data_IF_364986360852
#
_entry.id   IF_364986360852
#
_cell.length_a   1.000
_cell.length_b   1.000
_cell.length_c   1.000
_cell.angle_alpha   90.00
_cell.angle_beta   90.00
_cell.angle_gamma   90.00
#
_symmetry.space_group_name_H-M   'P 1'
#
loop_
_entity.id
_entity.type
_entity.pdbx_description
1 polymer ?
#
# COMPACT_ATOMS: atom_id res chain seq x y z
N UNK A 1 71.94 97.58 -19.81
CA UNK A 1 72.20 98.47 -18.25
C UNK A 1 72.83 98.40 -17.32
N UNK A 2 73.77 99.26 -17.19
CA UNK A 2 74.28 100.50 -16.74
C UNK A 2 74.23 100.63 -15.10
N UNK A 3 74.68 101.00 -14.92
CA UNK A 3 75.46 102.88 -14.77
C UNK A 3 77.16 102.44 -14.21
N UNK A 4 77.79 103.24 -14.97
CA UNK A 4 79.06 104.03 -14.59
C UNK A 4 78.92 105.18 -13.92
N UNK A 5 79.58 105.45 -12.90
CA UNK A 5 79.99 106.71 -12.09
C UNK A 5 81.65 107.15 -12.18
N UNK A 6 82.21 107.16 -13.18
CA UNK A 6 82.47 108.86 -13.76
C UNK A 6 83.22 109.35 -12.42
N UNK A 7 84.58 109.20 -11.27
CA UNK A 7 85.21 110.15 -11.08
C UNK A 7 86.06 111.10 -11.91
N UNK A 8 85.53 112.24 -11.86
CA UNK A 8 85.94 113.41 -13.11
C UNK A 8 87.07 114.23 -12.09
N UNK A 9 88.25 114.13 -12.40
CA UNK A 9 89.60 115.51 -12.58
C UNK A 9 89.10 116.54 -12.27
N UNK A 10 89.73 117.14 -11.22
CA UNK A 10 89.78 118.22 -11.23
C UNK A 10 91.58 119.18 -10.63
N UNK A 11 92.12 119.59 -11.59
CA UNK A 11 93.20 120.02 -11.82
C UNK A 11 94.00 121.24 -10.94
N UNK A 12 95.27 121.29 -10.83
CA UNK A 12 95.67 121.49 -9.49
C UNK A 12 95.72 123.41 -8.97
N UNK A 13 95.29 123.85 -8.29
CA UNK A 13 95.03 125.57 -7.70
C UNK A 13 96.35 125.88 -7.78
N UNK A 14 96.35 127.24 -8.92
CA UNK A 14 97.41 127.98 -8.74
C UNK A 14 97.66 129.15 -7.63
N UNK A 15 99.10 129.21 -7.21
CA UNK A 15 99.27 130.28 -5.83
C UNK A 15 99.35 131.69 -6.70
N UNK A 16 98.07 132.90 -5.83
CA UNK A 16 97.60 133.62 -6.38
C UNK A 16 97.69 134.85 -4.69
N UNK A 17 99.00 135.02 -5.05
CA UNK A 17 99.06 136.15 -3.86
C UNK A 17 98.35 137.03 -3.61
N UNK A 18 97.51 137.26 -2.91
CA UNK A 18 96.43 138.46 -2.64
C UNK A 18 95.92 139.11 -1.24
N UNK A 19 96.60 140.59 -0.52
CA UNK A 19 97.26 140.61 0.59
C UNK A 19 95.24 140.30 1.35
N UNK A 20 95.84 140.37 2.72
CA UNK A 20 94.97 140.71 4.56
C UNK A 20 94.20 141.13 4.29
N UNK A 21 92.85 141.41 4.69
CA UNK A 21 91.81 142.01 5.47
C UNK A 21 91.44 140.88 6.80
N UNK A 22 92.07 141.17 8.12
CA UNK A 22 91.85 140.00 9.39
C UNK A 22 90.76 140.51 9.98
N UNK A 23 89.73 141.66 9.84
CA UNK A 23 88.76 141.76 11.11
C UNK A 23 87.28 141.64 10.44
N UNK A 24 87.16 141.16 9.37
CA UNK A 24 85.74 140.58 9.12
C UNK A 24 85.56 138.76 9.33
N UNK A 25 86.62 138.12 9.38
CA UNK A 25 86.43 136.46 9.58
C UNK A 25 86.56 136.44 11.06
N UNK A 26 86.61 136.65 12.02
CA UNK A 26 86.58 136.64 13.52
C UNK A 26 84.93 136.27 14.18
N UNK A 27 83.79 137.21 13.24
CA UNK A 27 82.85 137.22 13.67
C UNK A 27 81.86 135.46 12.68
N UNK A 28 82.10 135.15 11.69
CA UNK A 28 81.98 134.45 10.67
C UNK A 28 82.57 132.98 11.53
N UNK A 29 83.54 133.07 12.14
CA UNK A 29 84.26 131.93 12.95
C UNK A 29 82.97 131.67 13.90
N UNK A 30 82.77 132.48 15.01
CA UNK A 30 81.85 132.60 16.04
C UNK A 30 80.44 132.21 15.66
N UNK A 31 80.30 132.46 14.76
CA UNK A 31 78.82 131.83 14.39
C UNK A 31 78.09 130.28 13.39
N UNK A 32 79.70 130.65 13.00
CA UNK A 32 80.14 128.64 12.61
C UNK A 32 80.14 128.07 13.42
N UNK A 33 80.96 128.39 14.63
CA UNK A 33 80.87 127.34 15.85
C UNK A 33 80.14 127.34 17.04
N UNK A 34 78.81 128.20 16.62
CA UNK A 34 77.51 128.34 17.42
C UNK A 34 76.74 127.31 16.68
N UNK A 35 76.96 127.19 15.08
CA UNK A 35 76.04 126.68 14.39
C UNK A 35 76.35 125.06 14.57
N UNK A 36 77.67 124.74 14.59
CA UNK A 36 77.93 123.70 15.09
C UNK A 36 78.00 123.00 15.97
N UNK A 37 77.99 123.91 17.30
CA UNK A 37 77.52 123.11 18.66
C UNK A 37 76.19 123.43 18.59
N UNK A 38 74.90 123.86 18.33
CA UNK A 38 73.67 123.56 17.66
C UNK A 38 73.60 122.25 17.18
N UNK A 39 74.25 122.04 15.81
CA UNK A 39 74.05 120.77 15.27
C UNK A 39 74.62 119.75 15.92
N UNK A 40 75.86 119.76 16.64
CA UNK A 40 76.25 118.42 17.43
C UNK A 40 75.37 118.43 18.70
N UNK A 41 74.45 119.05 19.25
CA UNK A 41 73.62 118.71 20.60
C UNK A 41 72.31 118.46 19.67
N UNK A 42 72.59 118.54 18.17
CA UNK A 42 70.99 118.13 17.56
C UNK A 42 71.42 116.76 17.09
N UNK A 43 72.97 116.49 17.20
CA UNK A 43 73.09 115.05 16.75
C UNK A 43 73.04 114.36 18.27
N UNK A 44 73.56 114.96 19.22
CA UNK A 44 73.64 113.83 20.22
C UNK A 44 71.86 114.01 20.57
N UNK A 45 71.40 114.44 20.70
CA UNK A 45 69.80 114.15 21.05
C UNK A 45 69.14 113.44 20.04
N UNK A 46 69.44 113.40 18.72
CA UNK A 46 68.80 112.47 17.76
C UNK A 46 69.80 110.74 17.89
N UNK A 47 70.95 110.97 18.33
CA UNK A 47 71.55 109.65 18.50
C UNK A 47 70.57 109.00 20.07
N UNK A 48 71.12 110.12 21.18
CA UNK A 48 69.86 109.85 22.30
C UNK A 48 68.63 108.79 22.21
N UNK A 49 67.69 109.59 21.19
CA UNK A 49 66.41 108.67 20.36
C UNK A 49 66.64 107.72 19.80
N UNK A 50 67.41 107.76 19.23
CA UNK A 50 68.05 106.25 18.21
C UNK A 50 68.50 105.21 19.55
N UNK A 51 69.28 105.69 20.24
CA UNK A 51 69.41 104.78 21.29
C UNK A 51 68.55 104.17 22.08
N UNK A 52 67.80 104.84 22.24
CA UNK A 52 66.70 104.52 23.09
C UNK A 52 65.66 103.71 22.46
N UNK A 53 65.01 103.87 21.24
CA UNK A 53 64.91 102.61 19.88
C UNK A 53 64.87 101.62 20.14
N UNK A 54 66.78 101.75 20.11
CA UNK A 54 67.45 100.45 20.16
C UNK A 54 67.32 99.52 21.55
N UNK A 55 67.81 100.46 22.23
CA UNK A 55 67.31 99.53 23.88
C UNK A 55 65.75 99.17 23.61
N UNK A 56 64.93 100.07 23.78
CA UNK A 56 63.18 98.73 23.19
C UNK A 56 63.03 97.34 22.16
N UNK A 57 64.24 97.93 21.29
CA UNK A 57 63.80 96.46 20.79
C UNK A 57 64.21 95.93 21.39
N UNK A 58 65.52 95.70 21.42
CA UNK A 58 66.30 94.57 22.05
C UNK A 58 65.56 93.82 23.32
N UNK A 59 64.83 94.61 24.02
CA UNK A 59 64.29 93.69 25.17
C UNK A 59 62.72 92.62 24.43
N UNK A 60 62.37 93.43 22.79
CA UNK A 60 61.79 92.34 22.10
C UNK A 60 61.67 91.34 21.43
N UNK A 61 63.22 91.34 20.88
CA UNK A 61 63.93 90.26 20.34
C UNK A 61 64.29 89.06 21.13
N UNK A 62 64.16 89.26 22.49
CA UNK A 62 64.72 87.94 23.56
C UNK A 62 62.97 87.66 24.20
N UNK A 63 61.60 88.77 24.03
CA UNK A 63 60.60 88.12 23.61
C UNK A 63 60.68 87.05 22.67
N UNK A 64 60.66 87.16 21.49
CA UNK A 64 60.04 87.04 20.38
C UNK A 64 61.06 85.18 19.67
N UNK A 65 61.99 85.39 20.78
CA UNK A 65 62.94 83.99 20.81
C UNK A 65 62.28 83.60 21.56
N UNK A 66 61.80 83.42 22.55
CA UNK A 66 60.81 82.63 23.60
C UNK A 66 60.12 82.13 23.17
N UNK A 67 59.30 83.27 22.33
CA UNK A 67 57.98 82.44 21.25
C UNK A 67 58.24 81.48 20.81
N UNK A 68 59.39 82.11 19.38
CA UNK A 68 59.74 80.85 18.99
C UNK A 68 59.99 79.83 19.19
N UNK A 69 60.78 79.35 20.50
CA UNK A 69 61.50 78.25 20.99
C UNK A 69 60.10 77.68 21.69
N UNK A 70 58.87 78.75 22.22
CA UNK A 70 57.66 78.06 22.55
C UNK A 70 56.62 77.00 21.84
N UNK A 71 56.67 77.83 20.08
CA UNK A 71 56.36 77.40 19.04
C UNK A 71 57.10 75.79 18.67
N UNK A 72 58.19 75.77 18.67
CA UNK A 72 59.11 74.90 18.17
C UNK A 72 58.89 73.51 19.18
N UNK A 73 58.90 73.76 20.53
CA UNK A 73 58.36 72.49 21.61
C UNK A 73 56.89 72.37 20.89
N UNK A 74 56.08 73.32 20.90
CA UNK A 74 54.40 73.00 21.03
C UNK A 74 54.42 72.07 19.20
N UNK A 75 55.16 72.63 18.10
CA UNK A 75 54.76 71.46 16.95
C UNK A 75 56.08 70.44 17.12
N UNK A 76 56.74 69.83 18.15
CA UNK A 76 56.94 68.73 18.42
C UNK A 76 56.33 67.78 19.37
N UNK A 77 55.48 68.76 19.88
CA UNK A 77 54.69 67.92 21.14
C UNK A 77 53.71 67.74 19.82
N UNK A 78 52.77 68.23 19.49
CA UNK A 78 51.60 67.99 18.36
C UNK A 78 52.21 67.13 17.37
N UNK A 79 53.65 66.97 16.65
CA UNK A 79 54.18 65.70 15.85
C UNK A 79 54.01 64.46 16.72
N UNK A 80 54.44 64.20 17.72
CA UNK A 80 54.57 63.45 18.43
C UNK A 80 53.09 62.49 18.71
N UNK A 81 52.43 63.29 18.79
CA UNK A 81 50.82 63.12 19.43
C UNK A 81 50.13 62.54 18.21
N UNK A 82 50.19 63.14 17.02
CA UNK A 82 49.56 62.95 15.96
C UNK A 82 50.44 61.59 15.56
N UNK A 83 52.11 61.26 15.64
CA UNK A 83 52.12 59.57 15.34
C UNK A 83 51.80 58.93 16.26
N UNK A 84 51.76 59.22 17.50
CA UNK A 84 51.29 58.23 18.50
C UNK A 84 49.69 57.85 17.74
N UNK A 85 49.03 58.96 18.04
CA UNK A 85 47.45 58.67 17.52
C UNK A 85 47.42 57.94 15.89
N UNK A 86 48.16 58.05 14.87
CA UNK A 86 48.23 57.40 13.54
C UNK A 86 48.53 55.91 13.89
N UNK A 87 49.72 55.27 14.62
CA UNK A 87 50.09 54.20 14.79
C UNK A 87 48.90 53.52 15.83
N UNK A 88 48.57 54.08 16.53
CA UNK A 88 47.16 53.14 17.39
C UNK A 88 46.07 53.36 16.19
N UNK A 89 45.62 53.85 15.48
CA UNK A 89 44.46 53.91 14.78
C UNK A 89 44.87 52.60 13.99
N UNK A 90 46.30 52.92 12.91
CA UNK A 90 46.70 51.59 12.02
C UNK A 90 46.83 49.84 13.13
N UNK A 91 47.15 50.34 14.57
CA UNK A 91 46.88 49.08 15.39
C UNK A 91 45.84 48.38 15.41
N UNK A 92 44.41 49.18 15.26
CA UNK A 92 43.11 49.40 15.87
C UNK A 92 42.25 48.76 14.67
N UNK A 93 42.78 49.02 13.61
CA UNK A 93 42.36 48.88 12.16
C UNK A 93 43.09 47.50 11.55
N UNK A 94 44.12 47.09 12.52
CA UNK A 94 44.39 45.60 11.93
C UNK A 94 44.01 44.49 12.51
N UNK A 95 43.20 44.93 14.11
CA UNK A 95 42.53 44.67 14.68
C UNK A 95 40.88 44.17 13.74
N UNK A 96 40.43 44.54 13.64
CA UNK A 96 39.21 44.98 13.24
C UNK A 96 39.46 44.36 11.37
N UNK A 97 40.43 44.54 10.79
CA UNK A 97 40.60 43.60 9.78
C UNK A 97 40.75 41.79 9.98
N UNK A 98 41.22 41.50 10.80
CA UNK A 98 41.79 40.38 11.71
C UNK A 98 40.03 40.07 11.83
N UNK A 99 39.58 39.98 12.46
CA UNK A 99 38.50 40.35 13.57
C UNK A 99 37.19 39.91 11.97
N UNK A 100 37.09 40.61 10.78
CA UNK A 100 36.34 40.33 9.54
C UNK A 100 36.82 39.40 9.06
N UNK A 101 37.96 39.26 8.97
CA UNK A 101 38.72 38.01 8.02
C UNK A 101 38.24 36.99 8.82
N UNK A 102 38.11 36.44 10.29
CA UNK A 102 37.60 35.45 10.92
C UNK A 102 35.90 35.38 11.03
N UNK A 103 35.41 36.49 10.55
CA UNK A 103 34.25 36.49 10.36
C UNK A 103 33.70 35.75 9.64
N UNK A 104 34.12 36.35 8.31
CA UNK A 104 34.18 36.01 6.68
C UNK A 104 33.95 34.40 6.74
N UNK A 105 35.38 33.85 7.18
CA UNK A 105 35.77 32.31 7.30
C UNK A 105 34.77 32.09 8.01
N UNK A 106 34.29 31.83 9.25
CA UNK A 106 33.08 31.37 10.04
C UNK A 106 31.92 31.18 8.96
N UNK A 107 31.04 32.67 8.37
CA UNK A 107 30.42 32.32 7.76
C UNK A 107 30.38 31.40 6.77
N UNK A 108 31.49 31.31 5.81
CA UNK A 108 31.55 30.65 4.79
C UNK A 108 31.46 28.97 5.35
N UNK A 109 32.30 28.26 6.37
CA UNK A 109 32.18 27.52 7.16
C UNK A 109 30.28 27.22 7.37
N UNK A 110 29.96 28.26 8.06
CA UNK A 110 28.63 27.66 8.01
C UNK A 110 27.70 27.74 6.93
N UNK A 111 28.06 28.46 6.18
CA UNK A 111 27.26 28.59 4.71
C UNK A 111 27.25 27.11 3.90
N UNK A 112 28.46 26.34 4.05
CA UNK A 112 29.23 25.01 3.23
C UNK A 112 28.26 24.18 4.08
N UNK A 113 28.15 24.20 5.71
CA UNK A 113 27.46 23.22 6.22
C UNK A 113 25.98 23.00 6.20
N UNK A 114 25.63 24.80 5.62
CA UNK A 114 23.99 24.58 5.34
C UNK A 114 23.60 23.97 4.02
N UNK A 115 24.51 23.63 3.07
CA UNK A 115 24.64 23.61 1.47
C UNK A 115 24.37 22.18 1.62
N UNK A 116 25.16 21.40 2.99
CA UNK A 116 25.22 19.87 2.72
C UNK A 116 24.12 19.69 3.48
N UNK A 117 23.42 20.09 4.00
CA UNK A 117 22.37 19.86 5.14
C UNK A 117 20.94 19.60 4.39
N UNK A 118 20.83 20.73 3.40
CA UNK A 118 20.22 21.11 2.14
C UNK A 118 20.18 19.80 0.90
N UNK A 119 21.50 19.55 0.87
CA UNK A 119 21.78 17.89 -0.29
C UNK A 119 21.50 17.43 0.46
N UNK A 120 21.62 16.60 1.75
CA UNK A 120 21.62 15.52 2.89
C UNK A 120 19.86 15.33 2.83
N UNK A 121 18.60 16.23 2.95
CA UNK A 121 17.64 16.31 3.14
C UNK A 121 16.92 16.48 2.08
N UNK A 122 17.75 16.79 0.18
CA UNK A 122 17.33 16.71 -0.66
C UNK A 122 17.42 14.87 -1.28
N UNK A 123 18.47 14.47 -0.80
CA UNK A 123 18.57 13.15 -0.90
C UNK A 123 17.60 12.28 -0.62
N UNK A 124 17.79 12.72 0.80
CA UNK A 124 16.09 11.81 1.55
C UNK A 124 15.44 11.90 1.02
N UNK A 125 14.72 12.92 0.35
CA UNK A 125 13.67 13.40 0.25
C UNK A 125 13.39 12.51 -1.49
N UNK A 126 14.29 12.77 -2.52
CA UNK A 126 14.46 11.87 -3.54
C UNK A 126 14.20 10.75 -3.45
N UNK A 127 14.73 10.06 -2.14
CA UNK A 127 14.96 8.70 -2.12
C UNK A 127 13.33 8.14 -1.42
N UNK A 128 12.74 8.36 -0.31
CA UNK A 128 11.86 8.22 -0.25
C UNK A 128 10.61 8.54 -0.77
N UNK A 129 10.62 9.98 -2.07
CA UNK A 129 9.65 9.66 -3.30
C UNK A 129 9.80 8.48 -4.43
N UNK A 130 10.91 7.70 -4.24
CA UNK A 130 11.04 6.92 -5.34
C UNK A 130 10.90 5.49 -4.44
N UNK A 131 10.39 5.34 -3.42
CA UNK A 131 10.10 4.43 -2.61
C UNK A 131 8.61 4.62 -2.40
N UNK A 132 7.87 5.80 -2.85
CA UNK A 132 6.57 5.97 -2.31
C UNK A 132 6.15 5.44 -3.74
N UNK A 133 6.41 5.66 -5.13
CA UNK A 133 6.45 4.94 -6.16
C UNK A 133 6.27 3.91 -6.43
N UNK A 134 7.43 3.26 -5.87
CA UNK A 134 7.23 1.70 -5.81
C UNK A 134 6.16 1.20 -5.84
N UNK A 135 5.62 1.60 -3.96
CA UNK A 135 4.60 0.80 -3.06
C UNK A 135 3.98 1.15 -4.40
N UNK A 136 3.64 2.60 -4.56
CA UNK A 136 2.18 2.74 -5.47
C UNK A 136 1.87 1.36 -6.41
N UNK A 137 2.88 1.49 -7.39
CA UNK A 137 3.33 0.19 -8.51
C UNK A 137 2.62 -1.16 -8.21
N UNK A 138 3.48 -1.39 -6.66
CA UNK A 138 2.81 -2.87 -6.04
C UNK A 138 1.71 -2.82 -5.63
N UNK A 139 0.68 -1.87 -4.95
CA UNK A 139 -0.34 -1.71 -4.97
C UNK A 139 -1.59 -1.80 -6.31
N UNK A 140 -0.95 -1.31 -7.36
CA UNK A 140 -1.80 -1.06 -8.77
C UNK A 140 -1.51 -2.83 -9.06
N UNK A 141 -0.57 -3.63 -8.91
CA UNK A 141 -0.20 -4.81 -9.09
C UNK A 141 -1.55 -5.76 -8.53
N UNK A 142 -0.92 -5.44 -7.22
CA UNK A 142 -2.04 -6.22 -6.18
C UNK A 142 -3.84 -5.74 -6.26
N UNK A 143 -3.81 -4.87 -6.93
CA UNK A 143 -5.50 -4.43 -6.72
C UNK A 143 -5.90 -5.18 -8.19
N UNK A 144 -5.27 -5.53 -9.38
CA UNK A 144 -4.94 -6.17 -10.49
C UNK A 144 -5.43 -8.14 -10.18
N UNK A 145 -4.34 -8.26 -9.42
CA UNK A 145 -4.49 -9.24 -8.67
C UNK A 145 -6.33 -10.07 -7.97
N UNK A 146 -6.27 -8.92 -7.30
CA UNK A 146 -7.45 -8.97 -6.38
C UNK A 146 -8.85 -8.86 -7.47
N UNK A 147 -8.93 -8.17 -8.48
CA UNK A 147 -9.77 -8.52 -9.88
C UNK A 147 -9.95 -9.66 -10.76
N UNK A 148 -8.72 -10.63 -10.74
CA UNK A 148 -8.58 -11.34 -11.68
C UNK A 148 -9.54 -12.49 -10.15
N UNK A 149 -8.73 -12.47 -9.49
CA UNK A 149 -9.63 -13.17 -7.96
C UNK A 149 -10.69 -13.25 -7.97
N UNK A 150 -11.07 -12.28 -8.10
CA UNK A 150 -12.61 -12.32 -8.17
C UNK A 150 -13.53 -12.36 -8.87
N UNK A 151 -13.05 -12.23 -9.97
CA UNK A 151 -13.77 -12.47 -11.35
C UNK A 151 -13.93 -14.35 -11.46
N UNK A 152 -12.51 -15.10 -10.81
CA UNK A 152 -12.64 -16.52 -11.06
C UNK A 152 -13.80 -17.11 -9.57
N UNK A 153 -13.71 -16.29 -8.55
CA UNK A 153 -14.64 -16.50 -7.35
C UNK A 153 -16.09 -16.49 -8.16
N UNK A 154 -15.92 -15.47 -9.02
CA UNK A 154 -17.92 -15.56 -9.10
C UNK A 154 -18.16 -16.52 -10.41
N UNK A 155 -16.99 -16.95 -11.15
CA UNK A 155 -17.50 -18.00 -12.00
C UNK A 155 -17.71 -19.54 -11.28
N UNK A 156 -16.98 -19.51 -10.28
CA UNK A 156 -16.61 -20.90 -9.57
C UNK A 156 -17.67 -20.89 -8.39
N UNK A 157 -18.47 -19.55 -8.24
CA UNK A 157 -19.81 -19.52 -7.77
C UNK A 157 -21.40 -19.92 -8.60
N UNK A 158 -21.35 -19.28 -9.85
CA UNK A 158 -21.37 -19.27 -10.88
C UNK A 158 -22.15 -21.22 -11.14
N UNK A 159 -21.16 -21.67 -11.23
CA UNK A 159 -20.78 -23.31 -11.32
C UNK A 159 -21.33 -24.19 -10.07
N UNK A 160 -21.21 -23.55 -9.15
CA UNK A 160 -21.90 -24.06 -7.82
C UNK A 160 -23.54 -23.89 -7.95
N UNK A 161 -23.86 -22.76 -8.08
CA UNK A 161 -25.03 -22.44 -8.16
C UNK A 161 -25.92 -23.23 -9.30
N UNK A 162 -25.11 -23.98 -10.21
CA UNK A 162 -25.57 -24.87 -11.58
C UNK A 162 -25.99 -25.98 -10.85
N UNK A 163 -25.08 -26.66 -10.12
CA UNK A 163 -24.79 -28.26 -9.41
C UNK A 163 -26.03 -28.30 -8.79
N UNK A 164 -25.92 -26.86 -7.46
CA UNK A 164 -27.28 -26.86 -6.67
C UNK A 164 -28.32 -27.15 -6.78
N UNK A 165 -28.75 -26.25 -8.12
CA UNK A 165 -30.12 -25.99 -9.33
C UNK A 165 -30.64 -27.77 -9.75
N UNK A 166 -29.86 -28.12 -10.44
CA UNK A 166 -29.60 -29.71 -10.97
C UNK A 166 -29.88 -30.68 -9.87
N UNK A 167 -28.99 -30.66 -8.49
CA UNK A 167 -29.19 -31.27 -7.14
C UNK A 167 -30.89 -31.30 -6.69
N UNK A 168 -31.51 -29.85 -6.70
CA UNK A 168 -32.76 -29.61 -6.49
C UNK A 168 -34.04 -29.99 -7.48
N UNK A 169 -33.49 -29.53 -8.53
CA UNK A 169 -34.36 -30.71 -9.63
C UNK A 169 -34.53 -32.05 -9.84
N UNK A 170 -33.19 -32.49 -9.61
CA UNK A 170 -33.13 -34.25 -9.05
C UNK A 170 -34.38 -34.78 -8.40
N UNK A 171 -34.15 -33.81 -6.85
CA UNK A 171 -34.41 -34.17 -5.74
C UNK A 171 -36.05 -34.16 -5.72
N UNK A 172 -36.68 -33.27 -6.65
CA UNK A 172 -37.79 -32.79 -6.41
C UNK A 172 -38.79 -33.82 -7.75
N UNK A 173 -37.69 -34.10 -8.87
CA UNK A 173 -38.51 -35.13 -9.83
C UNK A 173 -38.33 -36.91 -8.88
N UNK A 174 -37.52 -37.21 -8.49
CA UNK A 174 -37.32 -37.99 -7.39
C UNK A 174 -38.71 -38.71 -6.44
N UNK A 175 -38.64 -37.44 -5.67
CA UNK A 175 -39.89 -37.19 -4.95
C UNK A 175 -41.15 -37.43 -5.64
N UNK A 176 -41.63 -36.82 -6.52
CA UNK A 176 -43.13 -36.60 -8.18
C UNK A 176 -42.68 -38.38 -7.82
N UNK A 177 -41.50 -39.15 -8.73
CA UNK A 177 -41.79 -40.68 -9.07
C UNK A 177 -42.20 -41.76 -7.55
N UNK A 178 -41.67 -41.16 -6.51
CA UNK A 178 -42.09 -41.92 -5.05
C UNK A 178 -43.59 -41.73 -4.88
N UNK A 179 -44.08 -40.37 -5.27
CA UNK A 179 -45.45 -40.05 -4.44
C UNK A 179 -46.59 -41.27 -5.93
N UNK A 180 -45.74 -41.13 -7.46
CA UNK A 180 -46.47 -42.14 -8.46
C UNK A 180 -46.36 -43.29 -7.82
N UNK A 181 -45.28 -43.65 -7.32
CA UNK A 181 -45.51 -45.57 -7.14
C UNK A 181 -46.32 -45.33 -6.25
N UNK A 182 -45.92 -44.66 -4.81
CA UNK A 182 -46.83 -44.88 -3.98
C UNK A 182 -48.60 -44.90 -3.89
N UNK A 183 -49.13 -43.93 -5.25
CA UNK A 183 -50.53 -44.06 -5.76
C UNK A 183 -50.63 -45.65 -6.23
N UNK A 184 -49.92 -45.97 -7.37
CA UNK A 184 -49.98 -47.11 -8.14
C UNK A 184 -50.04 -48.51 -6.86
N UNK A 185 -49.21 -48.31 -5.95
CA UNK A 185 -49.20 -49.35 -4.86
C UNK A 185 -50.69 -49.48 -4.52
N UNK A 186 -50.95 -48.14 -3.75
CA UNK A 186 -52.27 -48.11 -2.92
C UNK A 186 -53.54 -48.91 -4.33
N UNK A 187 -53.30 -48.17 -5.91
CA UNK A 187 -54.14 -49.18 -6.58
C UNK A 187 -54.02 -50.07 -6.52
N UNK A 188 -53.20 -50.70 -7.17
CA UNK A 188 -52.43 -52.55 -7.10
C UNK A 188 -53.43 -53.14 -5.50
N UNK A 189 -52.81 -52.44 -3.92
CA UNK A 189 -53.70 -52.95 -3.13
C UNK A 189 -54.90 -52.75 -3.15
N UNK A 190 -55.65 -52.53 -3.68
CA UNK A 190 -57.15 -52.18 -3.58
C UNK A 190 -57.64 -52.97 -4.51
N UNK A 191 -57.25 -53.04 -5.46
CA UNK A 191 -57.08 -53.76 -6.54
C UNK A 191 -57.64 -55.16 -6.32
N UNK A 192 -56.34 -55.80 -5.55
CA UNK A 192 -56.34 -57.67 -4.97
C UNK A 192 -56.82 -57.61 -3.99
N UNK A 193 -57.17 -56.43 -3.45
CA UNK A 193 -57.93 -56.82 -1.84
C UNK A 193 -59.61 -56.90 -2.38
N UNK A 194 -60.13 -56.43 -3.58
CA UNK A 194 -61.48 -56.28 -3.98
C UNK A 194 -61.57 -57.45 -4.95
N UNK A 195 -60.47 -58.11 -5.11
CA UNK A 195 -60.40 -59.62 -6.17
C UNK A 195 -60.35 -60.40 -5.02
N UNK A 196 -59.83 -60.42 -3.38
CA UNK A 196 -59.88 -61.42 -2.31
C UNK A 196 -61.16 -61.48 -2.42
N UNK A 197 -62.47 -60.99 -2.36
CA UNK A 197 -63.51 -61.08 -1.79
C UNK A 197 -64.58 -61.67 -2.96
N UNK A 198 -63.90 -61.69 -4.03
CA UNK A 198 -64.80 -61.89 -5.09
C UNK A 198 -64.17 -63.75 -5.02
N UNK A 199 -63.35 -63.97 -4.59
CA UNK A 199 -62.86 -65.39 -4.68
C UNK A 199 -63.54 -65.69 -3.19
N UNK A 200 -63.55 -65.65 -2.28
CA UNK A 200 -64.06 -65.80 -1.30
C UNK A 200 -65.96 -66.15 -1.51
N UNK A 201 -66.44 -65.06 -1.96
CA UNK A 201 -68.13 -64.78 -2.30
C UNK A 201 -67.93 -66.14 -3.48
N UNK A 202 -67.30 -66.24 -4.42
CA UNK A 202 -67.22 -67.56 -5.57
C UNK A 202 -67.31 -69.34 -4.97
N UNK A 203 -66.15 -69.16 -3.97
CA UNK A 203 -66.06 -70.64 -3.18
C UNK A 203 -66.90 -70.72 -2.06
N UNK A 204 -67.81 -69.36 -1.41
CA UNK A 204 -69.21 -69.81 -1.21
C UNK A 204 -70.28 -70.45 -1.38
N UNK A 205 -70.48 -70.07 -2.59
CA UNK A 205 -71.52 -70.13 -3.62
C UNK A 205 -71.25 -71.76 -4.43
N UNK A 206 -70.14 -72.07 -4.73
CA UNK A 206 -69.62 -73.30 -5.31
C UNK A 206 -69.85 -74.29 -4.31
N UNK A 207 -69.69 -73.90 -2.85
CA UNK A 207 -69.73 -74.31 -1.51
C UNK A 207 -70.99 -75.21 -1.17
N UNK A 208 -71.83 -74.14 -1.38
CA UNK A 208 -73.05 -74.29 -1.42
C UNK A 208 -74.20 -75.27 -2.47
N UNK A 209 -73.37 -74.71 -3.76
CA UNK A 209 -73.56 -75.55 -5.19
C UNK A 209 -73.68 -76.80 -4.82
N UNK A 210 -72.83 -77.14 -4.42
CA UNK A 210 -71.81 -78.43 -4.25
C UNK A 210 -72.75 -79.47 -2.65
N UNK A 211 -72.89 -78.52 -1.65
CA UNK A 211 -73.79 -79.04 -0.72
C UNK A 211 -75.22 -79.07 -1.22
N UNK A 212 -75.97 -78.49 -1.97
CA UNK A 212 -76.90 -78.53 -2.63
C UNK A 212 -76.91 -79.99 -3.41
N UNK A 213 -76.52 -80.21 -4.38
CA UNK A 213 -75.87 -81.29 -5.54
C UNK A 213 -75.78 -82.44 -4.39
N UNK A 214 -75.20 -82.48 -3.41
CA UNK A 214 -75.25 -83.92 -2.58
C UNK A 214 -76.41 -84.19 -2.13
N UNK A 215 -77.34 -83.11 -1.54
CA UNK A 215 -78.64 -83.34 -1.02
C UNK A 215 -79.81 -84.08 -1.74
N UNK A 216 -79.52 -83.19 -2.90
CA UNK A 216 -80.12 -84.09 -4.02
C UNK A 216 -80.04 -85.50 -4.42
N UNK A 217 -78.62 -85.63 -4.66
CA UNK A 217 -78.13 -86.93 -4.61
C UNK A 217 -78.86 -87.80 -3.68
N UNK A 218 -78.13 -87.48 -2.70
CA UNK A 218 -78.42 -88.51 -1.63
C UNK A 218 -80.02 -88.87 -1.06
N UNK A 219 -81.03 -88.00 -1.62
CA UNK A 219 -82.71 -88.03 -1.75
C UNK A 219 -83.06 -88.62 -2.55
N UNK A 220 -82.08 -88.65 -3.93
CA UNK A 220 -82.99 -89.46 -5.09
C UNK A 220 -82.69 -91.34 -4.91
N UNK A 221 -83.81 -92.25 -5.64
CA UNK A 221 -84.09 -93.64 -4.98
C UNK A 221 -82.68 -94.42 -5.76
N UNK A 222 -81.73 -93.58 -6.79
CA UNK A 222 -80.86 -94.38 -7.47
C UNK A 222 -79.45 -93.54 -5.74
N UNK A 223 -79.81 -92.49 -5.68
CA UNK A 223 -78.53 -92.39 -4.35
C UNK A 223 -78.89 -93.26 -3.05
N UNK A 224 -79.84 -93.72 -2.52
CA UNK A 224 -80.31 -94.40 -1.25
C UNK A 224 -80.05 -95.90 -2.14
N UNK A 225 -80.01 -96.39 -3.13
CA UNK A 225 -79.77 -97.73 -3.57
C UNK A 225 -78.93 -98.09 -4.45
N UNK A 226 -77.76 -96.98 -4.49
CA UNK A 226 -76.36 -97.59 -5.26
C UNK A 226 -75.30 -97.08 -4.26
N UNK A 227 -74.59 -97.72 -3.43
CA UNK A 227 -73.14 -97.63 -3.31
C UNK A 227 -72.54 -98.05 -4.24
N UNK A 228 -72.54 -97.16 -5.43
CA UNK A 228 -71.59 -96.92 -6.52
C UNK A 228 -70.35 -96.04 -6.16
N UNK A 229 -69.36 -96.29 -5.26
CA UNK A 229 -68.35 -96.12 -5.24
C UNK A 229 -67.66 -95.48 -6.23
N UNK A 230 -67.83 -96.20 -7.25
CA UNK A 230 -67.55 -96.71 -8.73
C UNK A 230 -67.87 -94.87 -9.68
N UNK A 231 -69.33 -94.53 -9.25
CA UNK A 231 -69.82 -93.06 -9.63
C UNK A 231 -69.23 -92.21 -9.27
N UNK A 232 -68.93 -91.90 -7.77
CA UNK A 232 -68.52 -90.85 -7.27
C UNK A 232 -66.53 -90.55 -7.67
N UNK A 233 -65.70 -92.04 -7.90
CA UNK A 233 -64.91 -91.91 -7.94
C UNK A 233 -64.84 -91.22 -9.63
N UNK A 234 -65.48 -91.97 -10.67
CA UNK A 234 -65.52 -90.96 -12.04
C UNK A 234 -65.77 -89.41 -11.78
N UNK A 235 -66.57 -88.92 -10.98
CA UNK A 235 -66.72 -87.73 -10.91
C UNK A 235 -65.41 -87.12 -9.81
N UNK A 236 -64.70 -87.51 -8.91
CA UNK A 236 -63.90 -86.92 -8.39
C UNK A 236 -62.76 -86.88 -9.51
N UNK A 237 -62.89 -88.09 -9.96
CA UNK A 237 -61.58 -88.02 -11.49
C UNK A 237 -61.72 -87.02 -12.32
N UNK A 238 -62.75 -87.20 -12.99
CA UNK A 238 -63.20 -85.83 -13.61
C UNK A 238 -63.06 -84.21 -13.28
N UNK A 239 -63.05 -83.74 -12.24
CA UNK A 239 -62.87 -82.79 -11.70
C UNK A 239 -61.52 -82.42 -11.32
N UNK A 240 -60.79 -83.32 -10.90
CA UNK A 240 -59.10 -83.50 -10.88
C UNK A 240 -58.58 -83.33 -12.45
N UNK A 241 -58.97 -83.61 -13.08
CA UNK A 241 -58.61 -83.85 -14.90
C UNK A 241 -58.84 -82.55 -15.61
N UNK A 242 -59.89 -81.37 -14.76
CA UNK A 242 -60.17 -80.05 -15.10
C UNK A 242 -59.97 -79.38 -14.03
N UNK A 243 -58.72 -79.71 -13.13
CA UNK A 243 -58.17 -79.12 -12.21
C UNK A 243 -58.56 -77.86 -11.63
N UNK A 244 -60.26 -78.43 -10.97
CA UNK A 244 -60.83 -77.43 -10.20
C UNK A 244 -60.40 -78.72 -8.64
N UNK A 245 -60.06 -79.68 -8.40
CA UNK A 245 -59.68 -80.90 -7.46
C UNK A 245 -58.07 -80.81 -7.74
N UNK A 246 -57.82 -80.20 -7.04
CA UNK A 246 -55.93 -80.18 -6.14
C UNK A 246 -55.63 -81.06 -4.95
N UNK A 247 -54.88 -81.85 -5.07
CA UNK A 247 -53.89 -82.89 -3.56
C UNK A 247 -54.64 -82.05 -2.41
N UNK A 248 -54.63 -80.72 -2.24
CA UNK A 248 -55.03 -80.55 -1.28
C UNK A 248 -56.53 -79.69 -0.70
N UNK A 249 -57.12 -79.82 -2.10
CA UNK A 249 -58.43 -79.44 -2.09
C UNK A 249 -59.19 -80.51 -1.66
N UNK A 250 -59.06 -81.81 -2.01
CA UNK A 250 -59.48 -82.98 -2.31
C UNK A 250 -59.35 -83.41 -0.73
N UNK A 251 -58.52 -83.19 0.18
CA UNK A 251 -58.66 -83.70 1.40
C UNK A 251 -59.70 -82.79 2.52
N UNK A 252 -60.13 -81.71 1.82
CA UNK A 252 -61.29 -81.07 2.38
C UNK A 252 -62.25 -81.82 2.87
N UNK A 253 -62.17 -81.99 4.37
CA UNK A 253 -63.76 -82.28 5.07
C UNK A 253 -64.80 -82.59 4.48
N UNK A 254 -65.41 -81.55 3.31
CA UNK A 254 -66.53 -81.46 2.64
C UNK A 254 -66.30 -83.03 1.62
N UNK A 255 -64.95 -83.05 1.03
CA UNK A 255 -64.83 -84.03 -0.22
C UNK A 255 -64.73 -85.31 0.04
N UNK A 256 -63.97 -85.24 1.20
CA UNK A 256 -63.39 -86.47 2.23
C UNK A 256 -64.46 -87.84 2.55
N UNK A 257 -65.32 -87.70 2.61
CA UNK A 257 -66.55 -89.05 2.77
C UNK A 257 -66.96 -89.33 1.50
N UNK A 258 -66.81 -88.60 -0.12
CA UNK A 258 -67.23 -89.26 -1.12
C UNK A 258 -66.04 -90.09 -1.41
N UNK A 259 -64.26 -89.91 -1.05
CA UNK A 259 -63.07 -90.39 -1.49
C UNK A 259 -63.14 -92.38 -1.05
N UNK A 260 -64.19 -92.47 -0.48
CA UNK A 260 -64.65 -94.16 0.03
C UNK A 260 -62.84 -94.49 0.85
N UNK A 261 -63.21 -95.52 0.83
CA UNK A 261 -61.84 -96.39 1.75
C UNK A 261 -60.76 -96.28 1.83
N UNK A 262 -60.38 -96.12 0.31
CA UNK A 262 -58.93 -95.91 -0.31
C UNK A 262 -58.06 -94.48 0.16
N UNK A 263 -59.23 -93.64 0.46
CA UNK A 263 -58.81 -92.44 0.69
C UNK A 263 -58.24 -91.37 -0.62
N UNK A 264 -58.38 -89.95 -0.75
CA UNK A 264 -57.86 -89.18 -1.89
C UNK A 264 -57.00 -89.10 -2.37
N UNK A 265 -55.88 -90.04 -1.81
CA UNK A 265 -54.41 -89.96 -2.28
C UNK A 265 -54.56 -91.44 -4.11
N UNK A 266 -55.72 -91.83 -4.07
CA UNK A 266 -55.90 -93.23 -5.28
C UNK A 266 -55.62 -92.02 -6.80
N UNK A 267 -56.60 -91.39 -6.31
CA UNK A 267 -57.12 -90.87 -7.49
C UNK A 267 -55.25 -89.91 -8.46
N UNK A 268 -54.42 -89.63 -7.79
CA UNK A 268 -53.05 -89.01 -7.84
C UNK A 268 -52.02 -90.37 -8.06
N UNK A 269 -51.98 -91.07 -7.66
CA UNK A 269 -51.52 -92.85 -7.83
C UNK A 269 -51.37 -93.26 -8.30
N UNK A 270 -52.35 -93.33 -9.88
CA UNK A 270 -52.53 -93.88 -11.62
C UNK A 270 -51.03 -93.40 -11.82
N UNK A 271 -50.23 -94.32 -11.90
CA UNK A 271 -48.83 -94.10 -12.90
C UNK A 271 -49.01 -93.76 -14.10
N UNK A 272 -48.85 -92.31 -14.54
CA UNK A 272 -47.85 -91.81 -15.90
C UNK A 272 -48.80 -92.34 -16.92
N UNK A 273 -49.63 -91.97 -17.23
CA UNK A 273 -50.02 -92.25 -18.75
C UNK A 273 -49.65 -91.43 -19.36
N UNK A 274 -48.16 -91.23 -20.47
CA UNK A 274 -48.20 -90.11 -21.42
C UNK A 274 -49.17 -89.80 -22.18
N UNK A 275 -49.30 -88.39 -22.06
CA UNK A 275 -49.92 -87.42 -23.09
C UNK A 275 -48.50 -87.03 -23.39
N UNK A 276 -48.22 -87.56 -24.41
CA UNK A 276 -47.30 -87.04 -25.46
C UNK A 276 -46.65 -85.45 -25.91
N UNK A 277 -45.57 -85.64 -25.60
CA UNK A 277 -44.95 -84.44 -25.89
C UNK A 277 -45.46 -83.29 -27.28
N UNK A 278 -45.41 -82.04 -26.89
CA UNK A 278 -45.54 -81.00 -27.38
C UNK A 278 -43.78 -80.58 -27.62
N UNK A 279 -43.38 -79.91 -28.60
CA UNK A 279 -41.96 -80.42 -29.12
C UNK A 279 -41.75 -78.80 -28.90
N UNK A 280 -40.30 -78.70 -27.97
CA UNK A 280 -39.88 -77.69 -27.97
C UNK A 280 -40.26 -76.64 -28.64
N UNK A 281 -40.62 -75.60 -28.87
CA UNK A 281 -40.87 -74.19 -30.04
C UNK A 281 -39.37 -73.61 -29.74
N UNK A 282 -38.42 -73.30 -30.73
CA UNK A 282 -37.82 -73.00 -31.08
C UNK A 282 -36.96 -71.87 -30.26
N UNK A 283 -35.63 -72.51 -30.17
CA UNK A 283 -34.45 -71.62 -29.87
C UNK A 283 -34.49 -70.13 -31.01
N UNK A 284 -34.52 -69.05 -30.46
CA UNK A 284 -34.36 -68.38 -31.21
C UNK A 284 -33.18 -67.66 -30.68
N UNK A 285 -32.55 -67.60 -32.10
CA UNK A 285 -30.94 -66.95 -31.73
C UNK A 285 -30.58 -65.64 -32.32
N UNK A 286 -29.98 -64.87 -31.59
CA UNK A 286 -29.81 -63.27 -32.36
C UNK A 286 -30.53 -62.54 -31.64
N UNK A 287 -29.86 -61.14 -31.01
CA UNK A 287 -28.72 -60.41 -30.92
C UNK A 287 -28.06 -59.97 -29.92
N UNK A 288 -26.81 -59.41 -29.10
CA UNK A 288 -25.90 -59.60 -29.41
C UNK A 288 -25.70 -57.97 -28.98
N UNK A 289 -24.92 -57.44 -27.72
CA UNK A 289 -24.22 -56.64 -27.20
C UNK A 289 -23.07 -56.93 -26.63
N UNK A 290 -21.85 -56.86 -26.88
CA UNK A 290 -20.66 -56.99 -25.87
C UNK A 290 -20.99 -56.41 -24.43
N UNK A 291 -20.57 -57.60 -23.01
CA UNK A 291 -20.44 -56.78 -22.12
C UNK A 291 -18.54 -57.72 -21.85
N UNK A 292 -17.36 -57.25 -21.69
CA UNK A 292 -16.46 -57.52 -21.11
C UNK A 292 -15.31 -56.52 -21.36
N UNK A 293 -14.28 -56.36 -20.52
CA UNK A 293 -14.53 -56.55 -19.45
C UNK A 293 -13.91 -55.36 -18.39
N UNK A 294 -14.94 -54.83 -17.02
CA UNK A 294 -14.00 -54.05 -16.22
C UNK A 294 -12.55 -54.82 -15.68
N UNK A 295 -11.82 -54.22 -16.22
CA UNK A 295 -10.22 -53.66 -15.29
C UNK A 295 -9.74 -52.72 -14.60
N UNK A 296 -9.30 -53.67 -13.43
CA UNK A 296 -8.82 -52.84 -12.99
C UNK A 296 -7.73 -51.61 -13.05
N UNK A 297 -7.62 -50.90 -12.76
CA UNK A 297 -6.12 -50.10 -12.07
C UNK A 297 -6.38 -48.78 -11.06
N UNK A 298 -5.84 -49.23 -9.76
CA UNK A 298 -5.75 -47.66 -9.09
C UNK A 298 -4.46 -46.82 -9.54
N UNK A 299 -4.77 -45.32 -9.20
CA UNK A 299 -3.82 -44.47 -9.73
C UNK A 299 -3.86 -43.78 -8.33
N UNK A 300 -3.20 -43.36 -7.00
CA UNK A 300 -2.59 -43.42 -6.35
C UNK A 300 -1.91 -41.65 -6.00
N UNK A 301 -3.10 -40.81 -6.24
CA UNK A 301 -2.01 -39.28 -6.13
C UNK A 301 -2.32 -38.65 -4.86
N UNK A 302 -0.90 -38.31 -4.66
CA UNK A 302 -0.97 -37.92 -3.02
C UNK A 302 -1.32 -36.49 -3.28
N UNK A 303 -2.03 -36.44 -1.68
CA UNK A 303 -2.47 -35.03 -1.43
C UNK A 303 -1.03 -34.76 -0.27
N UNK A 304 -0.50 -33.87 -0.25
CA UNK A 304 0.32 -33.45 0.66
C UNK A 304 -1.09 -32.45 1.80
N UNK A 305 -0.67 -32.62 3.02
CA UNK A 305 -1.83 -31.92 3.98
C UNK A 305 -1.07 -30.21 4.08
N UNK A 306 -1.95 -29.10 3.73
CA UNK A 306 -1.56 -27.84 4.07
C UNK A 306 -1.80 -27.25 5.16
N UNK A 307 -0.53 -27.21 5.81
CA UNK A 307 -0.53 -26.83 7.15
C UNK A 307 -0.89 -25.36 6.88
N UNK A 308 -2.06 -25.48 8.16
CA UNK A 308 -2.54 -24.18 8.16
C UNK A 308 -1.85 -23.28 9.80
N UNK A 309 -0.83 -22.79 9.62
CA UNK A 309 -0.37 -21.57 10.59
C UNK A 309 -0.53 -20.82 10.64
N UNK A 310 -1.71 -20.13 11.91
CA UNK A 310 -2.05 -18.68 12.50
C UNK A 310 -0.73 -18.29 12.60
N UNK A 311 -0.47 -16.83 12.68
CA UNK A 311 0.30 -16.03 14.00
C UNK A 311 0.83 -14.81 13.36
N UNK A 312 0.41 -13.55 13.27
CA UNK A 312 1.50 -11.96 12.91
C UNK A 312 0.43 -10.98 12.77
N UNK A 313 -0.36 -10.95 14.48
CA UNK A 313 -1.03 -9.93 14.64
C UNK A 313 0.64 -8.74 15.11
N UNK A 314 0.72 -7.96 14.68
CA UNK A 314 1.46 -6.52 15.33
C UNK A 314 0.64 -5.75 15.69
N UNK A 315 1.05 -5.38 16.43
CA UNK A 315 0.66 -3.62 17.49
C UNK A 315 1.31 -2.71 16.93
N UNK A 316 0.24 -1.64 16.17
CA UNK A 316 1.15 -0.73 16.53
C UNK A 316 1.86 0.22 17.38
N UNK A 317 2.71 1.21 17.22
CA UNK A 317 3.66 1.78 18.24
C UNK A 317 2.99 2.80 19.00
N UNK A 318 3.29 2.63 20.07
CA UNK A 318 2.72 4.01 21.05
C UNK A 318 3.66 5.23 20.63
N UNK A 319 2.62 6.29 20.98
CA UNK A 319 3.26 7.69 20.98
C UNK A 319 4.34 7.82 22.13
#
# INVERSE_FOLDING_TARGET
MEEAIKEKEGVPLAASSVAFDIEGTWSVLGERLFEIRMEEEKILGNTFKVLEVVRSLKGKEEGEARHLQRIKELEGALLQVTKRSQSDHREELGKLYKLNAEWANKSEVARGEFHRGLSDVSQAHSAHVKDLQKRIKELDDEREALKEEKIWLRDELAKARGVSSEAREATFDARRREELLKSEIHSLRALVENSSEWRGRRMEDLEETVRRAVKIVSASPVGNHVKNQATFDFLLQTLIDVSILNQENIRSPAVLPFCGPKGPDRFFDAGSHCLKEVPPSESYAGWGYHLSPLCRSPEEGQITPLETRWLGQSDPPKV
#
